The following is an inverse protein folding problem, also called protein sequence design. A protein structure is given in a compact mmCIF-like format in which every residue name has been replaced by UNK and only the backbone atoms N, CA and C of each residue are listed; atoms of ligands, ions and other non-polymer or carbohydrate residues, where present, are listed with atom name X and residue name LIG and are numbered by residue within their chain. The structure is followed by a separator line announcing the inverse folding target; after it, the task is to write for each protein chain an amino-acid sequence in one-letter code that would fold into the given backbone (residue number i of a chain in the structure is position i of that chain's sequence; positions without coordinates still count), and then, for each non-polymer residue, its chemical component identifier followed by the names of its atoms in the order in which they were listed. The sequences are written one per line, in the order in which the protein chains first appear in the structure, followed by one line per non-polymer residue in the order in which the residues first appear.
data_IF_182867056215
#
_entry.id   IF_182867056215
#
_cell.length_a   1.000
_cell.length_b   1.000
_cell.length_c   1.000
_cell.angle_alpha   90.00
_cell.angle_beta   90.00
_cell.angle_gamma   90.00
#
_symmetry.space_group_name_H-M   'P 1'
#
loop_
_entity.id
_entity.type
_entity.pdbx_description
1 polymer ?
#
# COMPACT_ATOMS: atom_id res chain seq x y z
N UNK A 1 -13.98 -19.79 13.18
CA UNK A 1 -14.19 -19.83 11.33
C UNK A 1 -13.36 -18.69 11.04
N UNK A 2 -14.47 -17.53 11.26
CA UNK A 2 -13.97 -15.88 10.45
C UNK A 2 -12.55 -15.96 10.70
N UNK A 3 -12.58 -15.80 12.38
CA UNK A 3 -10.89 -15.34 12.36
C UNK A 3 -9.59 -16.13 11.43
N UNK A 4 -9.87 -17.92 11.76
CA UNK A 4 -9.37 -19.21 10.56
C UNK A 4 -9.10 -18.10 9.25
N UNK A 5 -10.45 -17.62 8.54
CA UNK A 5 -9.88 -17.12 7.49
C UNK A 5 -9.56 -15.81 7.23
N UNK A 6 -9.29 -15.00 7.99
CA UNK A 6 -8.85 -13.48 8.34
C UNK A 6 -7.73 -13.46 8.44
N UNK A 7 -7.02 -14.75 9.26
CA UNK A 7 -5.52 -14.52 9.20
C UNK A 7 -4.81 -15.68 8.00
N UNK A 8 -5.73 -15.27 7.13
CA UNK A 8 -5.30 -15.87 5.77
C UNK A 8 -5.30 -15.12 4.41
N UNK A 9 -5.77 -14.04 5.02
CA UNK A 9 -6.19 -13.22 4.16
C UNK A 9 -4.45 -11.81 4.05
N UNK A 10 -3.85 -11.21 2.90
CA UNK A 10 -3.12 -10.32 2.92
C UNK A 10 -3.14 -9.29 3.95
N UNK A 11 -2.22 -8.67 4.66
CA UNK A 11 -2.53 -7.67 5.86
C UNK A 11 -2.75 -6.43 5.18
N UNK A 12 -3.28 -5.89 4.14
CA UNK A 12 -3.69 -4.85 3.80
C UNK A 12 -4.93 -4.81 3.65
N UNK A 13 -4.81 -6.36 3.11
CA UNK A 13 -6.64 -6.78 2.69
C UNK A 13 -7.36 -6.74 3.97
N UNK A 14 -6.65 -6.95 4.64
CA UNK A 14 -7.10 -7.45 6.10
C UNK A 14 -7.44 -6.07 6.78
N UNK A 15 -6.39 -5.26 7.34
CA UNK A 15 -6.95 -4.21 7.39
C UNK A 15 -7.88 -3.36 6.97
N UNK A 16 -8.03 -3.53 5.66
CA UNK A 16 -9.30 -2.36 4.51
C UNK A 16 -10.38 -3.30 5.93
N UNK A 17 -10.41 -4.59 5.47
CA UNK A 17 -12.01 -4.79 6.01
C UNK A 17 -11.98 -4.51 7.56
N UNK A 18 -11.03 -5.10 8.18
CA UNK A 18 -11.14 -4.76 9.87
C UNK A 18 -11.83 -3.57 10.55
N UNK A 19 -11.47 -2.20 9.16
CA UNK A 19 -11.74 -1.12 9.07
C UNK A 19 -13.38 -0.89 8.90
N UNK A 20 -14.10 -1.78 8.05
CA UNK A 20 -15.34 -1.47 7.89
C UNK A 20 -16.11 -1.65 9.38
N UNK A 21 -15.74 -2.59 10.39
CA UNK A 21 -16.42 -3.14 11.08
C UNK A 21 -16.42 -1.85 12.32
N UNK A 22 -16.95 -1.73 13.16
CA UNK A 22 -17.73 -0.91 14.24
C UNK A 22 -16.20 -1.16 15.56
N UNK A 23 -15.60 -0.39 16.25
CA UNK A 23 -14.37 -0.37 16.57
C UNK A 23 -14.91 -1.59 17.65
N UNK A 24 -15.68 -1.68 18.86
CA UNK A 24 -16.30 -2.51 19.62
C UNK A 24 -16.16 -4.21 18.75
N UNK A 25 -15.99 -4.34 17.60
CA UNK A 25 -16.49 -5.75 16.88
C UNK A 25 -14.80 -5.66 16.04
N UNK A 26 -13.60 -5.04 15.46
CA UNK A 26 -12.31 -4.83 15.08
C UNK A 26 -11.93 -5.44 16.59
N UNK A 27 -11.81 -4.65 17.54
CA UNK A 27 -11.25 -4.95 18.94
C UNK A 27 -11.01 -6.72 18.83
N UNK A 28 -12.72 -6.85 18.80
CA UNK A 28 -12.47 -8.48 19.32
C UNK A 28 -12.24 -9.48 17.99
N UNK A 29 -12.10 -8.88 16.60
CA UNK A 29 -11.67 -9.58 15.35
C UNK A 29 -9.90 -9.63 15.67
N UNK A 30 -9.52 -8.55 15.87
CA UNK A 30 -7.95 -8.07 16.31
C UNK A 30 -7.10 -9.57 17.51
N UNK A 31 -8.23 -9.77 18.73
CA UNK A 31 -8.00 -10.65 20.00
C UNK A 31 -7.86 -11.72 19.07
N UNK A 32 -8.61 -12.17 17.89
CA UNK A 32 -8.80 -13.82 17.60
C UNK A 32 -7.36 -14.06 16.58
N UNK A 33 -7.46 -13.04 16.01
CA UNK A 33 -5.51 -13.50 15.07
C UNK A 33 -4.83 -14.11 15.64
N UNK A 34 -4.07 -14.72 15.37
CA UNK A 34 -2.59 -15.07 15.44
C UNK A 34 -1.86 -14.17 15.62
N UNK A 35 -0.70 -14.02 16.69
CA UNK A 35 0.67 -13.15 17.46
C UNK A 35 0.86 -12.66 16.45
N UNK A 36 1.51 -12.96 15.53
CA UNK A 36 1.90 -12.58 14.22
C UNK A 36 1.29 -11.33 13.62
N UNK A 37 0.46 -11.79 12.96
CA UNK A 37 -0.75 -11.15 12.30
C UNK A 37 -1.38 -10.16 13.22
N UNK A 38 -1.68 -10.68 14.00
CA UNK A 38 -1.94 -9.01 14.94
C UNK A 38 -1.01 -8.21 15.30
N UNK A 39 0.33 -8.31 14.95
CA UNK A 39 1.31 -7.56 15.57
C UNK A 39 1.40 -6.83 13.96
N UNK A 40 1.54 -7.03 13.01
CA UNK A 40 1.66 -6.19 11.46
C UNK A 40 0.65 -5.99 11.79
N UNK A 41 -0.86 -6.34 11.62
CA UNK A 41 -1.98 -5.60 11.67
C UNK A 41 -1.91 -4.13 12.86
N UNK A 42 -1.39 -4.30 13.91
CA UNK A 42 -1.32 -3.14 15.00
C UNK A 42 0.19 -2.06 14.33
N UNK A 43 1.19 -2.64 13.80
CA UNK A 43 2.13 -1.82 12.81
C UNK A 43 1.31 -0.80 11.69
N UNK A 44 0.86 -1.89 10.68
CA UNK A 44 -0.11 -0.80 10.00
C UNK A 44 -1.05 0.08 10.04
N UNK A 45 -1.85 -0.64 11.28
CA UNK A 45 -2.85 0.39 11.77
C UNK A 45 -1.65 1.77 12.75
N UNK A 46 -0.52 1.92 12.99
CA UNK A 46 -0.06 2.84 13.85
C UNK A 46 1.09 4.40 12.76
N UNK A 47 0.50 3.98 11.25
CA UNK A 47 0.68 4.78 10.19
C UNK A 47 -0.66 5.52 10.13
N UNK A 48 -0.76 7.10 9.78
CA UNK A 48 -1.71 7.67 9.49
C UNK A 48 -2.24 7.16 8.09
N UNK A 49 -3.58 7.31 8.00
CA UNK A 49 -4.69 7.05 6.29
C UNK A 49 -3.68 7.73 5.07
N UNK A 50 -3.01 8.44 4.97
CA UNK A 50 -2.34 9.56 4.41
C UNK A 50 -0.63 8.75 3.86
N UNK A 51 0.00 7.92 4.90
CA UNK A 51 0.87 7.28 4.89
C UNK A 51 0.93 6.39 4.20
N UNK A 52 2.24 5.92 3.62
CA UNK A 52 2.49 4.93 2.62
C UNK A 52 2.59 3.67 3.54
N UNK A 53 3.16 3.86 4.52
CA UNK A 53 3.47 2.86 5.95
C UNK A 53 1.97 1.78 6.03
N UNK A 54 0.65 2.76 5.81
CA UNK A 54 -0.77 2.58 6.27
C UNK A 54 -0.78 1.30 4.84
N UNK A 55 -0.73 1.14 4.08
CA UNK A 55 -0.87 0.43 2.49
C UNK A 55 -0.09 -0.55 2.04
N UNK A 56 0.93 -0.71 3.12
CA UNK A 56 2.04 -1.77 2.88
C UNK A 56 1.18 -2.86 3.25
N UNK A 57 2.36 -4.67 2.70
CA UNK A 57 1.72 -5.56 3.04
C UNK A 57 2.96 -6.13 3.38
N UNK A 58 2.69 -7.16 4.91
CA UNK A 58 4.22 -7.97 5.44
C UNK A 58 4.92 -9.45 4.58
N UNK A 59 3.79 -9.44 3.46
CA UNK A 59 3.33 -11.01 2.78
C UNK A 59 4.89 -10.65 1.63
N UNK A 60 5.83 -11.01 2.49
CA UNK A 60 7.58 -10.52 0.97
C UNK A 60 8.37 -11.91 2.09
N UNK A 61 9.63 -11.66 1.18
CA UNK A 61 10.88 -12.81 1.27
C UNK A 61 11.97 -11.97 2.11
N UNK A 62 12.52 -12.21 3.03
CA UNK A 62 13.38 -11.18 3.27
C UNK A 62 14.70 -12.51 4.26
N UNK A 63 16.32 -12.43 3.88
CA UNK A 63 17.11 -13.64 3.72
C UNK A 63 18.56 -12.15 4.27
N UNK A 64 19.34 -12.49 5.05
CA UNK A 64 20.55 -12.08 5.19
C UNK A 64 21.70 -11.67 4.61
N UNK A 65 22.72 -11.11 4.34
CA UNK A 65 23.12 -10.99 3.34
C UNK A 65 24.67 -11.31 3.15
N UNK A 66 24.52 -12.41 4.36
CA UNK A 66 25.78 -13.23 4.77
C UNK A 66 25.63 -14.59 4.24
N UNK A 67 24.47 -15.13 3.23
CA UNK A 67 24.53 -16.17 3.22
C UNK A 67 24.74 -16.69 2.12
N UNK A 68 25.16 -18.32 1.63
CA UNK A 68 25.65 -18.58 0.25
C UNK A 68 24.46 -18.93 -0.37
N UNK A 69 24.64 -18.80 -1.43
CA UNK A 69 23.06 -19.04 -2.75
C UNK A 69 22.57 -20.31 -2.12
N UNK A 70 22.96 -21.38 -1.62
CA UNK A 70 22.16 -22.13 -1.24
C UNK A 70 21.36 -22.12 0.20
N UNK A 71 21.63 -21.12 1.10
CA UNK A 71 21.22 -21.45 2.39
C UNK A 71 20.23 -20.03 1.89
N UNK A 72 20.55 -19.06 1.14
CA UNK A 72 19.10 -18.22 0.65
C UNK A 72 18.22 -18.69 -0.01
N UNK A 73 18.54 -19.86 -1.05
CA UNK A 73 17.27 -20.75 -1.32
C UNK A 73 16.50 -21.66 -0.60
N UNK A 74 17.12 -22.19 0.33
CA UNK A 74 16.96 -22.89 1.55
C UNK A 74 15.46 -21.87 2.66
N UNK A 75 15.92 -20.92 2.87
CA UNK A 75 15.08 -20.05 3.77
C UNK A 75 14.17 -19.11 2.83
N UNK A 76 14.16 -19.30 1.58
CA UNK A 76 13.18 -18.80 0.80
C UNK A 76 12.31 -19.34 0.62
N UNK A 77 12.33 -20.93 0.17
CA UNK A 77 11.37 -22.27 0.33
C UNK A 77 10.77 -21.84 1.76
N UNK A 78 11.80 -21.76 2.92
CA UNK A 78 10.83 -21.90 4.24
C UNK A 78 9.54 -21.08 4.47
N UNK A 79 9.73 -19.02 3.85
CA UNK A 79 9.29 -18.31 3.81
C UNK A 79 7.86 -18.49 2.78
N UNK A 80 8.30 -18.98 1.52
CA UNK A 80 7.31 -18.90 0.53
C UNK A 80 6.32 -19.88 0.88
N UNK A 81 6.52 -20.53 1.95
CA UNK A 81 4.92 -21.59 2.18
C UNK A 81 3.91 -20.64 3.18
N UNK A 82 4.39 -19.49 3.23
CA UNK A 82 3.23 -18.72 4.14
C UNK A 82 3.53 -17.13 3.28
N UNK A 83 4.27 -17.08 2.64
CA UNK A 83 4.46 -15.69 1.55
C UNK A 83 3.67 -15.94 0.38
N UNK A 84 3.32 -15.19 -0.67
CA UNK A 84 3.34 -15.63 -2.00
C UNK A 84 3.95 -14.53 -3.04
N UNK A 85 4.37 -13.24 -2.23
CA UNK A 85 5.25 -11.84 -2.99
C UNK A 85 6.59 -12.85 -3.00
N UNK A 86 6.84 -13.95 -3.50
CA UNK A 86 8.40 -14.29 -3.69
C UNK A 86 8.97 -13.79 -5.10
N UNK A 87 8.41 -12.75 -6.22
CA UNK A 87 9.44 -12.05 -7.13
C UNK A 87 10.72 -11.72 -6.31
N UNK A 88 10.42 -11.03 -5.66
CA UNK A 88 11.73 -10.08 -4.84
C UNK A 88 12.28 -10.15 -4.01
N UNK A 89 13.20 -10.98 -3.73
CA UNK A 89 13.97 -10.92 -2.10
C UNK A 89 14.60 -10.15 -1.94
N UNK A 90 13.99 -9.67 -0.47
CA UNK A 90 14.90 -8.49 0.59
C UNK A 90 16.23 -8.92 0.58
N UNK A 91 17.11 -8.67 1.20
CA UNK A 91 18.52 -8.48 1.95
C UNK A 91 18.50 -7.84 2.70
N UNK A 92 18.69 -8.15 3.99
CA UNK A 92 19.02 -7.38 5.28
C UNK A 92 20.50 -7.76 5.91
N UNK A 93 21.16 -6.80 6.03
CA UNK A 93 22.15 -6.47 7.38
C UNK A 93 22.16 -7.67 8.11
N UNK A 94 23.58 -7.62 9.33
CA UNK A 94 23.49 -8.08 10.53
C UNK A 94 22.66 -7.39 11.40
N UNK A 95 22.69 -5.84 11.21
CA UNK A 95 22.00 -4.95 12.11
C UNK A 95 20.51 -4.75 11.70
N UNK A 96 20.08 -5.96 11.05
CA UNK A 96 18.79 -5.53 10.75
C UNK A 96 17.89 -4.48 9.57
N UNK A 97 19.23 -3.86 8.95
CA UNK A 97 19.05 -2.48 7.65
C UNK A 97 18.89 -3.37 6.43
N UNK A 98 18.06 -2.41 5.62
CA UNK A 98 17.75 -2.82 4.42
C UNK A 98 19.48 -2.64 3.74
N UNK A 99 19.46 -3.65 3.02
CA UNK A 99 20.43 -3.40 2.39
C UNK A 99 20.59 -3.76 0.94
N UNK A 100 19.43 -4.04 -0.03
CA UNK A 100 19.00 -4.61 -0.75
C UNK A 100 18.15 -5.14 -1.52
N UNK A 101 18.22 -5.93 -2.61
CA UNK A 101 17.31 -7.15 -3.22
C UNK A 101 17.91 -8.07 -4.22
N UNK A 102 17.43 -8.82 -4.50
CA UNK A 102 17.52 -10.01 -5.35
C UNK A 102 16.52 -9.96 -6.21
N UNK A 103 16.14 -10.41 -7.37
CA UNK A 103 14.81 -10.79 -8.16
C UNK A 103 15.30 -12.60 -8.20
N UNK A 104 14.27 -13.39 -7.97
CA UNK A 104 13.71 -14.70 -7.54
C UNK A 104 14.30 -16.01 -9.15
N UNK A 105 13.98 -14.91 -10.40
CA UNK A 105 15.23 -15.85 -11.07
C UNK A 105 16.96 -15.75 -11.13
N UNK A 106 17.45 -14.76 -10.97
CA UNK A 106 19.03 -14.60 -10.57
C UNK A 106 18.83 -15.22 -9.48
N UNK A 107 18.59 -15.50 -8.48
CA UNK A 107 18.89 -16.45 -7.57
C UNK A 107 18.97 -17.68 -8.39
N UNK A 108 17.45 -18.22 -8.86
CA UNK A 108 17.57 -19.47 -9.28
C UNK A 108 18.46 -20.11 -10.14
N UNK A 109 18.75 -18.88 -10.90
CA UNK A 109 20.41 -19.48 -12.49
C UNK A 109 21.32 -19.20 -11.42
N UNK A 110 21.09 -18.91 -10.75
CA UNK A 110 22.66 -18.80 -9.71
C UNK A 110 23.29 -20.39 -9.54
N UNK A 111 24.67 -20.38 -9.68
CA UNK A 111 25.96 -21.51 -9.16
C UNK A 111 25.47 -21.53 -8.06
N UNK A 112 25.52 -22.74 -7.08
CA UNK A 112 25.70 -23.13 -5.30
C UNK A 112 26.63 -22.06 -4.98
N UNK A 113 27.72 -22.37 -5.37
CA UNK A 113 28.99 -21.46 -5.30
C UNK A 113 29.62 -20.33 -5.92
N UNK A 114 28.18 -19.71 -6.33
CA UNK A 114 28.39 -18.26 -6.42
C UNK A 114 28.30 -17.38 -5.13
N UNK A 115 29.17 -16.20 -5.39
CA UNK A 115 28.56 -15.27 -3.96
C UNK A 115 27.23 -14.65 -3.98
N UNK A 116 26.80 -14.94 -3.13
CA UNK A 116 24.96 -14.04 -2.76
C UNK A 116 25.28 -12.25 -3.14
N UNK A 117 26.19 -11.87 -2.62
CA UNK A 117 26.76 -10.26 -2.97
C UNK A 117 26.67 -10.09 -4.25
N UNK A 118 26.82 -10.72 -5.04
CA UNK A 118 27.18 -10.34 -6.74
C UNK A 118 25.73 -10.67 -7.44
N UNK A 119 24.65 -10.83 -6.69
CA UNK A 119 23.47 -10.78 -6.90
C UNK A 119 22.72 -9.46 -6.47
N UNK A 120 22.59 -9.01 -5.24
CA UNK A 120 22.55 -8.41 -4.24
C UNK A 120 22.52 -7.03 -5.41
N UNK A 121 20.92 -6.20 -5.54
CA UNK A 121 21.02 -5.37 -6.36
C UNK A 121 20.67 -3.77 -4.92
N UNK A 122 22.19 -3.02 -4.64
CA UNK A 122 22.20 -2.28 -3.61
C UNK A 122 21.55 -1.12 -3.57
N UNK A 123 20.97 -0.62 -5.28
CA UNK A 123 20.72 0.96 -5.90
C UNK A 123 18.87 0.42 -5.79
N UNK A 124 18.36 -0.59 -5.11
CA UNK A 124 17.23 -0.87 -4.86
C UNK A 124 16.64 0.61 -4.50
N UNK A 125 14.99 0.58 -5.01
CA UNK A 125 14.46 1.70 -4.37
C UNK A 125 13.61 0.78 -3.24
N UNK A 126 12.98 2.45 -2.40
CA UNK A 126 12.63 2.69 -1.56
C UNK A 126 11.57 3.46 -0.86
N UNK A 127 11.05 3.60 0.18
CA UNK A 127 10.45 4.50 0.69
C UNK A 127 10.08 4.50 2.00
N UNK A 128 10.21 5.00 2.84
CA UNK A 128 10.24 5.38 4.68
C UNK A 128 8.67 5.29 4.64
N UNK A 129 8.19 4.78 5.84
CA UNK A 129 6.31 4.24 6.07
C UNK A 129 5.71 5.21 5.86
N UNK A 130 6.69 7.07 6.90
CA UNK A 130 6.30 8.20 7.27
C UNK A 130 5.96 8.64 6.21
N UNK A 131 6.91 8.38 4.87
CA UNK A 131 6.16 9.34 3.52
C UNK A 131 4.80 9.48 3.04
N UNK A 132 4.47 10.54 2.83
CA UNK A 132 2.80 11.04 1.98
C UNK A 132 3.02 10.05 1.15
N UNK A 133 1.63 9.38 0.66
CA UNK A 133 1.43 8.71 -0.77
C UNK A 133 0.99 9.88 -1.89
N UNK A 134 0.96 11.06 -1.62
CA UNK A 134 0.59 12.00 -2.62
C UNK A 134 1.94 12.19 -2.95
N UNK A 135 3.10 12.62 -1.74
CA UNK A 135 4.55 12.92 -2.41
C UNK A 135 4.95 11.44 -3.07
N UNK A 136 4.45 10.29 -2.57
CA UNK A 136 6.05 9.47 -3.18
C UNK A 136 4.72 8.54 -4.29
N UNK A 137 3.92 8.80 -4.40
CA UNK A 137 2.95 8.03 -5.88
C UNK A 137 3.29 8.49 -7.20
N UNK A 138 3.95 9.38 -7.56
CA UNK A 138 4.10 9.80 -8.55
C UNK A 138 5.62 8.86 -8.96
N UNK A 139 6.67 9.05 -7.79
CA UNK A 139 8.55 8.48 -8.38
C UNK A 139 7.52 7.06 -7.94
N UNK A 140 6.45 6.33 -7.56
CA UNK A 140 6.54 4.95 -7.25
C UNK A 140 5.38 4.46 -8.92
N UNK A 141 4.97 5.32 -9.60
CA UNK A 141 4.50 4.91 -10.62
C UNK A 141 5.43 4.46 -11.52
N UNK A 142 6.62 5.21 -11.67
CA UNK A 142 8.04 4.85 -12.75
C UNK A 142 8.78 3.41 -12.39
N UNK A 143 8.45 3.15 -11.32
CA UNK A 143 9.48 1.97 -11.49
C UNK A 143 8.65 0.49 -11.64
N UNK A 144 9.71 -0.13 -12.19
CA UNK A 144 9.76 -1.11 -12.69
C UNK A 144 9.25 -2.50 -11.80
N UNK A 145 9.71 -2.11 -10.77
CA UNK A 145 9.97 -3.48 -9.89
C UNK A 145 8.61 -4.15 -9.50
N UNK A 146 8.49 -5.44 -8.70
CA UNK A 146 7.19 -6.15 -8.30
C UNK A 146 6.77 -5.77 -6.95
N UNK A 147 7.91 -4.86 -6.23
CA UNK A 147 7.22 -4.79 -4.72
C UNK A 147 8.43 -3.68 -4.74
N UNK A 148 8.45 -2.66 -3.85
CA UNK A 148 9.18 -1.60 -2.52
C UNK A 148 9.67 -1.70 -1.45
N UNK A 149 10.36 -2.22 -1.34
CA UNK A 149 10.38 -1.99 0.74
C UNK A 149 10.14 -1.17 1.22
N UNK A 150 9.38 -0.54 2.44
CA UNK A 150 9.05 -0.01 2.69
C UNK A 150 9.84 -0.15 4.42
N UNK A 151 10.42 1.10 4.70
CA UNK A 151 11.40 1.72 5.75
C UNK A 151 11.51 2.29 7.16
N UNK A 152 11.74 2.06 8.03
CA UNK A 152 11.52 2.66 9.46
C UNK A 152 12.44 3.68 9.27
N UNK A 153 12.56 4.68 10.16
CA UNK A 153 13.72 5.71 10.04
C UNK A 153 14.95 5.27 10.29
N UNK A 154 15.12 4.33 10.97
CA UNK A 154 16.52 3.12 11.19
C UNK A 154 17.35 2.41 9.93
N UNK A 155 16.64 2.32 8.90
CA UNK A 155 16.43 1.49 7.88
C UNK A 155 15.95 0.27 7.88
N UNK A 156 15.48 -0.17 8.57
CA UNK A 156 14.90 -1.37 9.11
C UNK A 156 13.31 -1.72 7.93
N UNK A 157 13.38 -2.87 7.72
CA UNK A 157 12.14 -3.45 6.67
C UNK A 157 11.04 -3.40 7.49
N UNK A 158 9.58 -2.60 7.35
CA UNK A 158 8.78 -2.84 7.63
C UNK A 158 7.65 -3.31 6.92
N UNK A 159 7.68 -3.63 5.77
CA UNK A 159 6.92 -3.98 4.55
C UNK A 159 7.30 -3.67 3.29
N UNK A 160 6.25 -4.14 2.41
CA UNK A 160 6.71 -3.44 1.20
C UNK A 160 5.49 -3.02 0.44
N UNK A 161 5.15 -2.22 -0.72
CA UNK A 161 4.71 -1.91 -1.95
C UNK A 161 4.09 -2.83 -2.82
N UNK A 162 3.53 -3.29 -3.13
CA UNK A 162 3.28 -4.17 -4.22
C UNK A 162 3.13 -3.70 -5.89
N UNK A 163 3.23 -3.73 -7.00
CA UNK A 163 2.78 -3.43 -8.16
C UNK A 163 1.27 -3.21 -7.62
N UNK A 164 0.65 -4.24 -7.35
CA UNK A 164 -0.61 -4.27 -7.48
C UNK A 164 -1.65 -3.27 -5.87
N UNK A 165 -0.79 -2.85 -5.23
CA UNK A 165 -0.62 -1.97 -3.80
C UNK A 165 -0.51 -0.72 -4.65
N UNK A 166 0.35 -0.04 -5.74
CA UNK A 166 0.42 1.09 -6.28
C UNK A 166 -0.85 1.29 -7.58
N UNK A 167 -0.85 0.47 -8.20
CA UNK A 167 -1.93 0.54 -9.24
C UNK A 167 -3.49 0.91 -8.35
N UNK A 168 -3.91 0.40 -6.71
CA UNK A 168 -4.88 0.43 -6.17
C UNK A 168 -5.19 2.10 -5.89
N UNK A 169 -3.72 2.61 -5.55
CA UNK A 169 -3.35 3.94 -5.05
C UNK A 169 -3.27 4.53 -5.78
N UNK A 170 -3.12 4.58 -7.08
CA UNK A 170 -3.26 5.59 -7.98
C UNK A 170 -4.37 5.85 -8.62
N UNK A 171 -5.25 4.95 -8.78
CA UNK A 171 -6.85 4.37 -9.14
C UNK A 171 -7.82 5.72 -7.63
N UNK A 172 -7.63 5.53 -6.30
CA UNK A 172 -7.76 5.96 -5.69
C UNK A 172 -7.67 7.36 -5.35
N UNK A 173 -6.52 8.17 -5.76
CA UNK A 173 -6.03 9.12 -5.73
C UNK A 173 -6.67 9.99 -7.11
N UNK A 174 -6.63 9.20 -7.91
CA UNK A 174 -7.29 9.77 -9.51
C UNK A 174 -9.04 10.01 -9.31
N UNK A 175 -9.66 8.86 -7.98
CA UNK A 175 -10.95 9.08 -7.63
C UNK A 175 -11.27 10.50 -7.17
N UNK A 176 -10.08 10.66 -6.04
CA UNK A 176 -10.17 11.47 -4.85
C UNK A 176 -10.27 13.52 -5.61
N UNK A 177 -9.23 13.14 -6.50
CA UNK A 177 -9.28 14.49 -7.75
C UNK A 177 -10.27 14.60 -8.50
N UNK A 178 -11.21 13.82 -9.13
CA UNK A 178 -12.56 13.70 -9.81
C UNK A 178 -13.40 14.20 -9.18
N UNK A 179 -13.57 13.67 -7.12
CA UNK A 179 -14.39 13.89 -6.65
C UNK A 179 -14.27 15.70 -6.41
N UNK A 180 -12.91 16.17 -5.62
CA UNK A 180 -12.95 17.29 -5.47
C UNK A 180 -13.28 18.04 -6.63
N UNK A 181 -12.81 17.91 -8.23
CA UNK A 181 -12.94 18.76 -9.04
C UNK A 181 -15.03 18.91 -9.20
N UNK A 182 -15.90 18.00 -9.05
CA UNK A 182 -16.68 17.55 -8.74
C UNK A 182 -17.56 18.03 -7.80
N UNK A 183 -16.81 19.64 -6.95
CA UNK A 183 -17.36 19.21 -5.37
C UNK A 183 -17.91 18.18 -4.63
N UNK A 184 -17.55 16.98 -4.41
CA UNK A 184 -17.58 16.18 -4.20
C UNK A 184 -16.97 15.46 -3.21
N UNK A 185 -17.20 14.89 -1.79
CA UNK A 185 -15.99 14.48 -1.39
C UNK A 185 -15.80 12.61 -1.65
N UNK A 186 -14.36 11.95 -1.76
CA UNK A 186 -14.63 10.51 -2.41
C UNK A 186 -15.13 9.62 -1.51
N UNK A 187 -15.35 9.55 -0.30
CA UNK A 187 -16.37 8.83 0.66
C UNK A 187 -17.50 9.02 -0.08
N UNK A 188 -17.96 8.49 -0.73
CA UNK A 188 -19.52 7.81 -0.80
C UNK A 188 -19.49 7.12 -0.22
N UNK A 189 -20.22 6.62 1.40
CA UNK A 189 -20.66 5.81 1.65
C UNK A 189 -21.94 5.73 1.02
N UNK A 190 -22.33 4.19 0.42
CA UNK A 190 -23.47 3.67 -0.22
C UNK A 190 -24.57 3.58 0.63
N UNK A 191 -23.89 3.74 1.85
CA UNK A 191 -25.47 3.76 3.12
C UNK A 191 -25.89 5.45 3.59
N UNK A 192 -25.27 6.17 2.84
CA UNK A 192 -25.27 7.74 3.52
C UNK A 192 -27.18 7.95 3.22
N UNK A 193 -27.81 8.50 3.92
CA UNK A 193 -29.16 9.17 3.86
C UNK A 193 -29.30 10.24 2.58
N UNK A 194 -30.04 10.12 1.75
CA UNK A 194 -30.00 11.32 0.93
C UNK A 194 -30.16 12.32 0.84
N UNK A 195 -30.36 13.11 2.43
CA UNK A 195 -30.80 14.27 2.89
C UNK A 195 -29.12 14.82 2.97
N UNK A 196 -28.00 13.66 3.31
CA UNK A 196 -26.66 14.28 3.69
C UNK A 196 -26.11 14.57 2.49
N UNK A 197 -26.18 13.45 1.69
CA UNK A 197 -25.57 13.66 0.47
C UNK A 197 -26.00 14.60 -0.46
N UNK A 198 -27.08 14.82 -0.29
CA UNK A 198 -27.97 16.25 -1.32
C UNK A 198 -27.13 17.41 -0.77
N UNK A 199 -27.16 17.87 0.75
CA UNK A 199 -26.41 18.99 1.65
C UNK A 199 -25.00 18.52 0.96
N UNK A 200 -24.12 17.82 0.65
CA UNK A 200 -22.47 18.15 0.42
C UNK A 200 -22.50 18.25 -1.14
N UNK A 201 -23.45 18.33 -1.89
CA UNK A 201 -23.53 18.58 -3.06
C UNK A 201 -24.23 19.89 -3.44
N UNK A 202 -25.27 20.22 -2.55
CA UNK A 202 -25.49 21.26 -2.93
C UNK A 202 -25.25 22.65 -2.94
N UNK A 203 -23.90 23.26 -1.94
CA UNK A 203 -23.31 24.48 -2.56
C UNK A 203 -22.23 24.73 -3.93
N UNK A 204 -22.07 23.56 -4.72
CA UNK A 204 -21.77 23.02 -5.64
C UNK A 204 -22.55 23.32 -7.00
N UNK A 205 -23.41 23.29 -6.54
CA UNK A 205 -24.68 22.91 -8.08
C UNK A 205 -24.80 24.46 -7.67
N UNK A 206 -25.13 25.08 -6.71
CA UNK A 206 -25.35 26.43 -6.41
C UNK A 206 -24.08 27.26 -7.26
N UNK A 207 -22.97 26.86 -7.42
CA UNK A 207 -21.85 27.62 -7.75
C UNK A 207 -22.33 27.59 -9.29
N UNK A 208 -22.72 25.91 -9.96
CA UNK A 208 -22.68 26.06 -11.38
C UNK A 208 -23.63 27.06 -12.02
N UNK A 209 -24.81 26.58 -11.19
CA UNK A 209 -26.02 27.79 -11.35
C UNK A 209 -25.79 29.02 -11.39
N UNK A 210 -25.05 29.73 -10.79
CA UNK A 210 -24.81 31.24 -10.95
C UNK A 210 -23.48 31.11 -12.27
N UNK A 211 -22.86 30.19 -12.28
CA UNK A 211 -22.04 30.37 -13.21
C UNK A 211 -22.65 30.00 -15.13
N UNK A 212 -23.46 29.21 -14.66
CA UNK A 212 -24.23 29.29 -15.70
C UNK A 212 -25.12 30.44 -16.64
N UNK A 213 -25.75 31.08 -15.27
CA UNK A 213 -26.65 32.58 -15.31
C UNK A 213 -26.04 33.66 -16.13
N UNK A 214 -24.06 33.64 -15.14
CA UNK A 214 -23.43 34.81 -15.82
C UNK A 214 -23.23 34.46 -17.61
N UNK A 215 -22.75 32.94 -17.78
CA UNK A 215 -22.31 32.72 -19.00
C UNK A 215 -23.20 33.05 -20.03
N UNK A 216 -24.79 32.88 -19.42
CA UNK A 216 -26.28 32.87 -20.71
C UNK A 216 -26.42 34.46 -20.12
N UNK A 217 -26.08 35.44 -19.73
CA UNK A 217 -26.16 36.71 -19.78
C UNK A 217 -24.95 37.20 -20.55
N UNK A 218 -23.75 36.69 -20.39
CA UNK A 218 -23.04 37.35 -21.37
C UNK A 218 -22.84 37.29 -22.36
N UNK A 219 -23.58 35.74 -22.98
CA UNK A 219 -24.10 35.36 -24.38
C UNK A 219 -25.40 36.13 -24.96
N UNK A 220 -26.15 36.21 -23.90
CA UNK A 220 -27.38 37.17 -24.70
C UNK A 220 -27.10 38.84 -24.70
N UNK A 221 -25.48 39.06 -23.82
CA UNK A 221 -25.51 40.49 -24.54
C UNK A 221 -24.76 40.12 -25.96
N UNK A 222 -24.04 39.48 -26.26
CA UNK A 222 -23.22 39.63 -27.53
C UNK A 222 -24.26 39.07 -28.84
N UNK A 223 -25.47 38.05 -28.36
CA UNK A 223 -26.43 37.62 -29.27
C UNK A 223 -27.27 38.66 -29.76
N UNK A 224 -27.18 40.05 -29.58
CA UNK A 224 -27.90 41.17 -29.86
C UNK A 224 -27.02 41.90 -31.06
#
# INVERSE_FOLDING_TARGET
KAAAILSKMDTNVLSDVLQQFDRSKRKIFIELLDDEVRHDIEMINSFDEDEIGSRMTTNYIVIHENLTVKEAMTELVSQAAKNDNISTIFVITASEEFYGAIDLKDLIIARRDHPLEELIVTSYPYVYGTDLIDECIEDLKDYSEDSIPVLDNDNRLLGVITSANIVDLVDDEMGDDYAKLAGLTAEEDLNEPLRESMKKRMPWLVILLALGMIVSSVVGIFEK
#
